data_IF_710340759825
#
_entry.id   IF_710340759825
#
_cell.length_a   1.000
_cell.length_b   1.000
_cell.length_c   1.000
_cell.angle_alpha   90.00
_cell.angle_beta   90.00
_cell.angle_gamma   90.00
#
_symmetry.space_group_name_H-M   'P 1'
#
loop_
_entity.id
_entity.type
_entity.pdbx_description
1 polymer ?
#
# COMPACT_ATOMS: atom_id res chain seq x y z
N UNK A 1 13.84 29.43 6.87
CA UNK A 1 13.62 29.05 5.55
C UNK A 1 13.45 27.70 5.95
N UNK A 2 11.94 27.11 5.77
CA UNK A 2 11.87 25.73 5.57
C UNK A 2 13.14 25.21 4.56
N UNK A 3 13.31 24.41 4.53
CA UNK A 3 14.06 23.76 2.83
C UNK A 3 12.89 23.43 2.30
N UNK A 4 12.87 23.67 0.97
CA UNK A 4 12.11 22.72 0.45
C UNK A 4 11.99 21.65 0.16
N UNK A 5 11.40 20.33 1.44
CA UNK A 5 11.60 18.72 1.09
C UNK A 5 11.80 18.63 -0.84
N UNK A 6 12.72 18.44 -1.60
CA UNK A 6 12.85 17.73 -2.31
C UNK A 6 12.18 16.71 -2.61
N UNK A 7 11.29 16.96 -3.63
CA UNK A 7 10.16 15.74 -4.08
C UNK A 7 11.11 14.81 -4.85
N UNK A 8 11.10 13.29 -4.51
CA UNK A 8 11.90 12.20 -4.93
C UNK A 8 11.81 12.26 -6.61
N UNK A 9 12.92 11.86 -7.27
CA UNK A 9 12.85 11.98 -8.87
C UNK A 9 11.65 11.12 -9.38
N UNK A 10 11.18 9.54 -8.57
CA UNK A 10 10.48 8.87 -8.76
C UNK A 10 9.53 8.94 -7.87
N UNK A 11 8.07 9.21 -7.90
CA UNK A 11 7.34 8.70 -6.94
C UNK A 11 5.83 7.35 -7.45
N UNK A 12 5.21 6.76 -6.78
CA UNK A 12 4.64 6.50 -7.34
C UNK A 12 3.20 7.05 -7.42
N UNK A 13 2.20 6.85 -9.00
CA UNK A 13 1.08 7.88 -8.98
C UNK A 13 -0.34 7.16 -8.90
N UNK A 14 -0.73 7.12 -8.30
CA UNK A 14 -2.27 6.57 -8.02
C UNK A 14 -3.49 7.20 -8.42
N UNK A 15 -4.05 5.95 -9.78
CA UNK A 15 -4.93 6.87 -10.21
C UNK A 15 -6.32 6.02 -9.51
N UNK A 16 -7.04 6.76 -8.76
CA UNK A 16 -8.66 6.66 -8.11
C UNK A 16 -9.53 6.83 -9.84
N UNK A 17 -10.95 6.92 -9.55
CA UNK A 17 -12.11 7.11 -10.23
C UNK A 17 -12.39 8.29 -9.71
N UNK A 18 -12.72 8.55 -8.65
CA UNK A 18 -12.99 10.08 -7.58
C UNK A 18 -13.01 10.01 -5.98
N UNK A 19 -12.15 8.84 -5.93
CA UNK A 19 -12.20 8.62 -4.33
C UNK A 19 -11.02 8.40 -3.97
N UNK A 20 -9.88 9.44 -4.21
CA UNK A 20 -8.92 9.60 -3.96
C UNK A 20 -8.49 10.03 -2.23
N UNK A 21 -9.42 11.28 -2.44
CA UNK A 21 -9.25 11.81 -0.69
C UNK A 21 -9.79 10.57 0.49
N UNK A 22 -11.15 9.45 -0.10
CA UNK A 22 -11.14 8.56 0.86
C UNK A 22 -10.03 7.77 1.22
N UNK A 23 -8.91 7.36 0.11
CA UNK A 23 -8.11 6.74 -0.13
C UNK A 23 -7.23 6.76 0.70
N UNK A 24 -6.48 8.07 0.24
CA UNK A 24 -5.72 9.04 1.27
C UNK A 24 -5.91 8.76 2.84
N UNK A 25 -7.07 9.48 3.28
CA UNK A 25 -7.79 9.44 4.18
C UNK A 25 -7.71 8.17 5.02
N UNK A 26 -7.78 6.99 4.45
CA UNK A 26 -7.66 5.55 4.94
C UNK A 26 -6.38 5.29 5.36
N UNK A 27 -5.55 5.45 3.97
CA UNK A 27 -3.84 5.14 4.25
C UNK A 27 -2.91 5.77 5.48
N UNK A 28 -3.52 6.90 5.42
CA UNK A 28 -3.02 8.18 6.67
C UNK A 28 -3.52 7.01 8.22
N UNK A 29 -4.68 6.60 8.34
CA UNK A 29 -4.82 6.14 9.60
C UNK A 29 -4.37 4.66 9.47
N UNK A 30 -3.98 3.91 8.51
CA UNK A 30 -3.26 2.74 8.76
C UNK A 30 -1.73 2.83 9.00
N UNK A 31 -0.84 3.92 8.21
CA UNK A 31 0.40 3.78 8.35
C UNK A 31 0.79 5.19 9.49
N UNK A 32 1.45 4.74 10.45
CA UNK A 32 1.99 5.69 11.24
C UNK A 32 3.15 6.62 10.42
N UNK A 33 3.78 7.76 11.10
CA UNK A 33 4.16 9.00 10.34
C UNK A 33 4.17 9.17 9.19
N UNK A 34 2.46 9.38 8.72
CA UNK A 34 2.07 9.30 7.72
C UNK A 34 1.28 10.72 7.49
N UNK A 35 1.36 11.80 6.57
CA UNK A 35 0.42 12.96 6.56
C UNK A 35 0.19 13.41 4.73
N UNK A 36 -0.31 14.55 4.89
CA UNK A 36 -0.60 14.60 3.26
C UNK A 36 0.46 15.95 2.97
N UNK A 37 0.91 16.02 2.30
CA UNK A 37 1.86 17.27 1.63
C UNK A 37 1.22 18.29 1.08
N UNK A 38 0.41 18.10 -0.03
CA UNK A 38 -0.37 19.46 -0.81
C UNK A 38 -1.57 18.45 -1.55
N UNK A 39 -2.24 19.49 -1.83
CA UNK A 39 -3.70 19.23 -2.32
C UNK A 39 -3.60 20.25 -3.51
N UNK A 40 -3.76 19.51 -5.02
CA UNK A 40 -4.27 20.49 -5.92
C UNK A 40 -5.62 20.35 -6.34
N UNK A 41 -6.26 21.36 -6.58
CA UNK A 41 -8.15 21.52 -6.93
C UNK A 41 -8.06 21.82 -8.34
N UNK A 42 -8.90 20.76 -9.19
CA UNK A 42 -8.96 21.45 -10.77
C UNK A 42 -9.50 22.89 -10.79
N UNK A 43 -8.72 23.61 -11.73
CA UNK A 43 -8.64 24.95 -12.32
C UNK A 43 -9.76 24.80 -13.38
N UNK A 44 -10.08 23.95 -14.51
CA UNK A 44 -11.06 23.60 -14.99
C UNK A 44 -11.88 22.56 -14.52
N UNK A 45 -13.39 22.37 -15.74
CA UNK A 45 -13.47 20.50 -16.13
C UNK A 45 -12.47 19.79 -17.07
N UNK A 46 -12.15 18.36 -16.19
CA UNK A 46 -12.08 17.59 -17.10
C UNK A 46 -12.40 16.12 -16.84
N UNK A 47 -12.13 15.01 -17.93
CA UNK A 47 -12.59 13.94 -17.45
C UNK A 47 -12.91 12.82 -16.05
N UNK A 48 -12.04 13.57 -15.52
CA UNK A 48 -11.75 13.12 -14.07
C UNK A 48 -12.51 13.77 -13.12
N UNK A 49 -13.30 15.04 -12.91
CA UNK A 49 -14.35 15.48 -12.67
C UNK A 49 -14.98 17.09 -12.92
N UNK A 50 -14.97 17.88 -12.20
CA UNK A 50 -15.74 19.31 -11.95
C UNK A 50 -14.76 20.60 -11.24
N UNK A 51 -14.73 21.28 -12.68
CA UNK A 51 -14.01 22.62 -11.38
C UNK A 51 -14.39 22.44 -9.96
N UNK A 52 -13.06 22.87 -9.29
CA UNK A 52 -13.40 22.98 -8.33
C UNK A 52 -13.39 21.58 -7.09
N UNK A 53 -13.10 20.10 -7.91
CA UNK A 53 -12.94 19.47 -6.96
C UNK A 53 -11.58 18.55 -7.25
N UNK A 54 -10.81 18.29 -6.15
CA UNK A 54 -9.54 17.54 -5.79
C UNK A 54 -9.30 16.57 -7.17
N UNK A 55 -8.18 17.41 -7.57
CA UNK A 55 -7.13 17.04 -8.90
C UNK A 55 -6.21 15.56 -8.30
N UNK A 56 -5.35 16.30 -7.45
CA UNK A 56 -4.43 15.01 -6.81
C UNK A 56 -3.94 15.19 -5.17
N UNK A 57 -3.79 14.83 -4.59
CA UNK A 57 -3.10 14.68 -3.26
C UNK A 57 -1.71 14.45 -3.33
N UNK A 58 -1.04 15.29 -2.82
CA UNK A 58 0.64 14.35 -2.36
C UNK A 58 0.52 14.12 -1.00
N UNK A 59 1.16 12.78 -0.96
CA UNK A 59 1.30 12.24 0.80
C UNK A 59 2.34 11.25 0.86
N UNK A 60 2.55 10.95 2.35
CA UNK A 60 3.23 10.12 2.53
C UNK A 60 2.92 9.34 3.47
N UNK A 61 3.62 7.78 3.35
CA UNK A 61 3.32 6.61 3.97
C UNK A 61 4.47 6.16 4.47
N UNK A 62 4.76 6.45 5.94
CA UNK A 62 5.70 5.77 6.67
C UNK A 62 6.86 6.56 5.93
N UNK A 63 6.87 7.60 5.46
CA UNK A 63 8.41 7.99 4.97
C UNK A 63 8.58 7.76 2.99
N UNK A 64 7.48 7.19 2.13
CA UNK A 64 7.31 7.02 1.11
C UNK A 64 6.23 7.86 0.66
N UNK A 65 6.77 8.29 -0.15
CA UNK A 65 6.05 9.48 -1.26
C UNK A 65 5.23 8.96 -1.89
N UNK A 66 3.65 9.35 -2.01
CA UNK A 66 2.54 9.22 -3.59
C UNK A 66 1.81 10.14 -3.46
N UNK A 67 1.43 9.89 -4.64
CA UNK A 67 0.58 11.25 -5.27
C UNK A 67 -1.16 10.19 -5.89
N UNK A 68 -1.96 11.26 -5.08
CA UNK A 68 -3.26 9.76 -5.55
C UNK A 68 -4.11 11.32 -6.69
N UNK A 69 -4.10 10.36 -7.66
CA UNK A 69 -4.97 11.63 -8.65
C UNK A 69 -6.79 10.77 -8.50
N UNK A 70 -7.58 12.02 -8.73
CA UNK A 70 -8.61 11.81 -9.25
C UNK A 70 -9.13 11.91 -10.74
N UNK A 71 -8.83 10.59 -11.32
CA UNK A 71 -8.68 10.61 -12.65
C UNK A 71 -9.50 9.92 -13.86
N UNK A 72 -10.92 9.78 -12.85
CA UNK A 72 -11.98 9.10 -13.95
C UNK A 72 -12.11 7.45 -13.66
N UNK A 73 -13.09 6.90 -14.47
CA UNK A 73 -13.71 5.23 -14.56
C UNK A 73 -12.62 4.70 -15.46
N UNK A 74 -11.51 5.15 -16.06
CA UNK A 74 -10.78 4.54 -17.12
C UNK A 74 -9.62 3.66 -17.31
N UNK A 75 -9.14 3.47 -15.55
CA UNK A 75 -8.18 3.01 -15.18
C UNK A 75 -8.49 1.91 -14.09
N UNK A 76 -8.25 0.85 -13.79
CA UNK A 76 -8.05 0.26 -12.34
C UNK A 76 -7.20 -0.47 -12.23
N UNK A 77 -6.42 -0.65 -10.59
CA UNK A 77 -5.50 -1.08 -10.34
C UNK A 77 -5.53 -2.71 -10.62
N UNK A 78 -4.21 -2.95 -10.61
CA UNK A 78 -4.55 -4.42 -11.01
C UNK A 78 -3.07 -5.01 -9.81
N UNK A 79 -3.04 -6.49 -9.84
CA UNK A 79 -2.09 -7.16 -8.82
C UNK A 79 -0.32 -7.22 -9.98
N UNK A 80 0.02 -6.64 -10.70
CA UNK A 80 0.83 -6.63 -11.89
C UNK A 80 2.06 -5.53 -10.64
N UNK A 81 1.62 -4.68 -10.01
CA UNK A 81 2.43 -3.48 -9.19
C UNK A 81 1.55 -3.67 -7.09
N UNK A 82 2.47 -3.81 -6.44
CA UNK A 82 1.94 -4.02 -5.06
C UNK A 82 3.03 -3.49 -4.66
N UNK A 83 2.70 -2.94 -3.04
CA UNK A 83 3.28 -2.00 -2.06
C UNK A 83 3.77 -3.08 -1.04
N UNK A 84 5.14 -3.46 -0.45
CA UNK A 84 5.76 -4.13 0.24
C UNK A 84 5.77 -3.59 1.55
N UNK A 85 5.04 -3.83 2.75
CA UNK A 85 5.06 -3.73 3.56
C UNK A 85 5.83 -4.40 4.70
N UNK A 86 7.54 -4.59 5.12
CA UNK A 86 7.73 -4.89 6.12
C UNK A 86 7.59 -4.86 7.46
N UNK A 87 7.95 -5.78 8.02
CA UNK A 87 7.24 -6.30 9.59
C UNK A 87 7.94 -6.78 10.53
N UNK A 88 8.69 -5.96 11.42
CA UNK A 88 9.21 -6.76 12.36
C UNK A 88 8.95 -7.75 13.48
N UNK A 89 7.48 -8.12 13.95
CA UNK A 89 6.94 -8.63 14.44
C UNK A 89 5.13 -9.19 13.87
N UNK A 90 4.96 -10.54 14.45
CA UNK A 90 3.51 -10.91 14.23
C UNK A 90 2.02 -10.46 14.56
N UNK A 91 2.68 -9.01 15.58
CA UNK A 91 1.66 -8.47 15.66
C UNK A 91 1.34 -7.33 14.60
N UNK A 92 2.59 -6.41 14.27
CA UNK A 92 2.68 -5.82 12.82
C UNK A 92 1.57 -6.10 11.95
N UNK A 93 2.55 -7.59 11.33
CA UNK A 93 1.51 -8.58 10.24
C UNK A 93 0.06 -8.74 10.30
N UNK A 94 -0.45 -8.77 11.67
CA UNK A 94 -2.02 -9.40 12.10
C UNK A 94 -2.58 -7.89 11.90
N UNK A 95 -1.88 -6.66 12.32
CA UNK A 95 -2.36 -5.44 12.33
C UNK A 95 -2.81 -4.31 11.09
N UNK A 96 -1.92 -4.56 9.80
CA UNK A 96 -1.90 -4.49 8.85
C UNK A 96 -2.57 -5.34 7.64
N UNK A 97 -2.62 -6.30 8.63
CA UNK A 97 -3.15 -7.21 7.82
C UNK A 97 -4.99 -7.47 7.46
N UNK A 98 -5.15 -7.43 8.69
CA UNK A 98 -6.62 -6.77 9.61
C UNK A 98 -7.09 -5.28 8.68
N UNK A 99 -6.40 -4.23 8.58
CA UNK A 99 -6.87 -3.30 8.46
C UNK A 99 -6.79 -3.07 6.74
N UNK A 100 -6.10 -3.62 6.35
CA UNK A 100 -5.91 -3.48 4.89
C UNK A 100 -6.68 -4.26 4.14
N UNK A 101 -7.24 -5.32 4.57
CA UNK A 101 -8.45 -6.54 4.18
C UNK A 101 -9.74 -6.50 4.53
N UNK A 102 -9.95 -5.18 5.22
CA UNK A 102 -11.25 -4.48 5.73
C UNK A 102 -11.50 -4.11 4.33
N UNK A 103 -13.11 -4.87 3.81
CA UNK A 103 -13.86 -4.26 2.62
C UNK A 103 -12.84 -4.77 1.48
N UNK A 104 -11.82 -5.12 1.31
CA UNK A 104 -11.00 -5.64 0.29
C UNK A 104 -11.14 -7.06 0.05
N UNK A 105 -9.76 -7.89 -0.19
CA UNK A 105 -9.82 -9.41 0.03
C UNK A 105 -8.33 -9.95 -0.24
N UNK A 106 -7.98 -11.14 0.55
CA UNK A 106 -6.93 -11.60 0.71
C UNK A 106 -6.62 -12.40 -0.53
N UNK A 107 -5.51 -12.38 -0.71
CA UNK A 107 -4.82 -13.22 -1.92
C UNK A 107 -3.75 -14.45 -1.04
N UNK A 108 -2.66 -15.39 -1.62
CA UNK A 108 -1.66 -15.60 -1.27
C UNK A 108 -0.26 -15.45 -1.02
N UNK A 109 0.07 -15.21 -0.15
CA UNK A 109 2.21 -15.16 0.14
C UNK A 109 1.83 -14.06 0.84
N UNK A 110 1.65 -13.87 1.71
CA UNK A 110 1.33 -12.53 2.32
C UNK A 110 0.54 -11.35 1.27
N UNK A 111 -0.15 -11.59 0.40
CA UNK A 111 -0.61 -10.16 -0.87
C UNK A 111 -2.00 -10.11 -0.11
N UNK A 112 -2.61 -9.12 -0.44
CA UNK A 112 -3.85 -8.62 -0.54
C UNK A 112 -4.30 -7.56 -1.44
N UNK A 113 -5.66 -7.80 -1.33
CA UNK A 113 -6.11 -6.33 -2.01
C UNK A 113 -6.93 -5.40 -1.11
N UNK A 114 -6.74 -4.14 -0.99
CA UNK A 114 -7.29 -2.81 -0.05
C UNK A 114 -8.95 -2.88 -1.03
N UNK A 115 -9.55 -2.09 -0.32
CA UNK A 115 -10.94 -2.04 -0.69
C UNK A 115 -10.99 -1.39 -1.58
N UNK A 116 -9.77 -0.65 -2.28
CA UNK A 116 -9.78 0.37 -3.44
C UNK A 116 -9.08 -0.17 -4.56
N UNK A 117 -8.85 -1.80 -4.77
CA UNK A 117 -8.38 -2.38 -5.32
C UNK A 117 -6.72 -2.30 -5.45
N UNK A 118 -6.20 -1.69 -4.36
CA UNK A 118 -4.13 -1.54 -4.53
C UNK A 118 -3.73 -3.09 -4.04
N UNK A 119 -3.09 -3.60 -4.17
CA UNK A 119 -2.21 -4.43 -3.90
C UNK A 119 -1.09 -4.46 -3.64
N UNK A 120 -1.34 -4.72 -1.75
CA UNK A 120 -0.24 -5.04 -0.76
C UNK A 120 0.57 -6.18 -0.92
N UNK A 121 1.79 -6.49 -0.04
CA UNK A 121 2.26 -7.30 0.56
C UNK A 121 2.47 -7.13 2.08
N UNK A 122 2.17 -7.76 3.02
CA UNK A 122 2.62 -7.43 4.20
C UNK A 122 3.26 -8.85 4.99
N UNK A 123 4.68 -8.41 4.66
CA UNK A 123 5.87 -9.59 5.02
C UNK A 123 6.47 -9.20 5.91
N UNK A 124 7.34 -9.84 6.87
CA UNK A 124 8.38 -10.00 7.61
C UNK A 124 9.17 -10.16 7.18
N UNK A 125 10.29 -8.95 7.84
CA UNK A 125 11.53 -7.87 7.57
C UNK A 125 12.81 -9.14 6.74
N UNK A 126 12.47 -10.34 7.38
CA UNK A 126 13.70 -11.56 7.16
C UNK A 126 13.28 -12.07 5.80
N UNK A 127 11.96 -12.24 5.44
CA UNK A 127 11.35 -13.15 4.49
C UNK A 127 12.53 -12.73 3.20
N UNK A 128 13.08 -12.39 2.43
CA UNK A 128 14.15 -12.85 1.89
C UNK A 128 15.04 -13.86 2.11
N UNK A 129 15.74 -13.52 3.41
CA UNK A 129 16.30 -14.83 4.13
C UNK A 129 15.82 -16.39 4.49
N UNK A 130 14.32 -16.01 4.47
CA UNK A 130 13.49 -17.04 4.76
C UNK A 130 13.87 -17.74 3.69
N UNK A 131 13.27 -17.34 2.52
CA UNK A 131 12.67 -17.99 1.76
C UNK A 131 14.04 -18.71 0.73
N UNK A 132 14.95 -18.27 1.21
CA UNK A 132 15.98 -19.24 0.76
C UNK A 132 15.90 -20.43 1.00
N UNK A 133 15.54 -20.65 2.19
CA UNK A 133 15.02 -22.09 2.61
C UNK A 133 13.72 -23.30 1.95
N UNK A 134 13.97 -24.10 1.38
CA UNK A 134 13.10 -24.61 0.26
C UNK A 134 11.73 -24.70 1.26
N UNK A 135 12.07 -25.33 2.50
CA UNK A 135 10.82 -26.03 3.05
C UNK A 135 9.82 -24.62 3.95
N UNK A 136 10.79 -23.52 3.98
CA UNK A 136 10.16 -21.92 4.49
C UNK A 136 9.45 -21.06 3.19
N UNK A 137 10.05 -21.41 2.01
CA UNK A 137 9.44 -20.84 0.38
C UNK A 137 8.14 -21.70 0.30
N UNK A 138 8.11 -22.98 0.31
CA UNK A 138 7.01 -24.34 0.51
C UNK A 138 5.82 -23.52 1.33
N UNK A 139 6.22 -23.65 2.53
CA UNK A 139 5.22 -23.27 3.80
C UNK A 139 4.41 -21.88 3.28
N UNK A 140 5.32 -20.60 3.25
CA UNK A 140 4.60 -19.42 2.46
C UNK A 140 3.70 -19.65 1.36
N UNK A 141 4.24 -20.29 0.29
CA UNK A 141 2.71 -20.59 -0.96
C UNK A 141 1.55 -21.36 -0.05
N UNK A 142 1.71 -22.01 0.86
CA UNK A 142 0.29 -22.12 1.55
C UNK A 142 -0.41 -21.62 2.66
N UNK A 143 0.08 -20.05 2.83
CA UNK A 143 -0.47 -19.07 3.81
C UNK A 143 -1.02 -18.09 2.81
N UNK A 144 -2.28 -17.28 3.18
CA UNK A 144 -2.61 -16.57 2.78
C UNK A 144 -1.73 -15.59 3.89
N UNK A 145 -2.25 -14.84 5.38
CA UNK A 145 -1.82 -13.95 5.94
C UNK A 145 -0.36 -14.69 6.39
N UNK A 146 0.80 -14.15 6.48
CA UNK A 146 1.88 -14.79 6.94
C UNK A 146 2.22 -15.24 8.44
N UNK A 147 2.56 -16.61 8.53
CA UNK A 147 2.96 -16.82 10.07
C UNK A 147 4.65 -17.06 9.98
N UNK A 148 5.06 -15.66 10.61
CA UNK A 148 6.09 -16.07 10.87
C UNK A 148 6.90 -16.83 12.00
N UNK A 149 6.57 -17.13 13.17
CA UNK A 149 7.25 -18.58 13.76
C UNK A 149 6.61 -20.03 12.75
N UNK A 150 5.84 -20.22 12.16
CA UNK A 150 6.02 -21.08 11.11
C UNK A 150 6.65 -21.19 9.94
N UNK A 151 7.11 -19.81 9.35
CA UNK A 151 8.21 -19.74 8.10
C UNK A 151 9.94 -20.28 9.02
N UNK A 152 9.87 -19.53 9.80
CA UNK A 152 11.08 -19.73 10.97
C UNK A 152 11.77 -21.15 11.43
N UNK A 153 10.11 -22.07 11.86
CA UNK A 153 10.36 -23.45 11.74
C UNK A 153 10.53 -24.30 10.56
N UNK A 154 10.06 -23.58 9.42
CA UNK A 154 10.44 -24.55 8.45
C UNK A 154 11.57 -24.25 7.80
N UNK A 155 12.06 -23.06 7.87
CA UNK A 155 13.54 -22.59 7.48
C UNK A 155 14.71 -23.25 8.22
N UNK A 156 14.14 -23.63 9.69
CA UNK A 156 15.17 -24.54 10.46
C UNK A 156 14.85 -26.14 10.05
N UNK A 157 14.45 -26.84 9.55
CA UNK A 157 13.75 -28.38 9.17
C UNK A 157 14.95 -28.39 8.29
#
# INVERSE_FOLDING_TARGET
>A
MTALETSPRITPFLWFDSNAEEAVDFYLSVFKNSRRIDTVIRNVEDPGGAKGSVLIIEFVLDGQRFVALNGGPNHKFNDAVSFFVNCETQAEIDEYWSRLTEGGSEIQCGWLRDKFGLCWQIVPTRIRELIKHPNAFQAMLTMKKLNLAELERAASA
#
